data_IF_001914343678
#
_entry.id   IF_001914343678
#
_cell.length_a   1.000
_cell.length_b   1.000
_cell.length_c   1.000
_cell.angle_alpha   90.00
_cell.angle_beta   90.00
_cell.angle_gamma   90.00
#
_symmetry.space_group_name_H-M   'P 1'
#
loop_
_entity.id
_entity.type
_entity.pdbx_description
1 polymer ?
#
# COMPACT_ATOMS: atom_id res chain seq x y z
N UNK A 1 3.07 10.82 2.09
CA UNK A 1 1.67 9.76 2.00
C UNK A 1 2.04 8.55 2.28
N UNK A 2 1.37 7.80 2.80
CA UNK A 2 1.08 6.26 2.54
C UNK A 2 0.28 5.81 1.57
N UNK A 3 0.82 4.54 1.03
CA UNK A 3 -0.28 3.72 0.11
C UNK A 3 -0.41 2.11 0.95
N UNK A 4 -1.42 2.06 0.52
CA UNK A 4 -2.09 0.60 1.41
C UNK A 4 -2.52 -0.63 0.27
N UNK A 5 -2.41 -1.43 0.42
CA UNK A 5 -2.77 -2.63 -0.25
C UNK A 5 -2.06 -2.94 -1.46
N UNK A 6 -0.90 -3.01 -1.44
CA UNK A 6 0.41 -3.70 -2.47
C UNK A 6 0.17 -4.87 -2.72
N UNK A 7 0.75 -5.46 -3.91
CA UNK A 7 0.20 -6.78 -3.76
C UNK A 7 1.97 -7.33 -3.65
N UNK A 8 2.14 -8.57 -3.05
CA UNK A 8 3.02 -8.97 -2.65
C UNK A 8 4.44 -9.02 -3.11
N UNK A 9 4.09 -8.98 -5.04
CA UNK A 9 4.49 -8.49 -6.49
C UNK A 9 4.51 -7.59 -6.51
N UNK A 10 5.54 -6.65 -6.42
CA UNK A 10 5.66 -5.51 -6.25
C UNK A 10 6.90 -5.21 -7.01
N UNK A 11 6.85 -4.15 -8.08
CA UNK A 11 8.30 -3.29 -8.01
C UNK A 11 7.96 -1.72 -8.26
N UNK A 12 8.95 -1.62 -7.10
CA UNK A 12 9.11 -0.37 -6.44
C UNK A 12 9.47 0.85 -7.72
N UNK A 13 9.97 0.48 -9.25
CA UNK A 13 10.46 1.66 -9.83
C UNK A 13 9.18 1.70 -10.44
N UNK A 14 8.27 0.61 -11.01
CA UNK A 14 6.82 0.76 -11.97
C UNK A 14 6.04 1.80 -10.69
N UNK A 15 6.02 1.47 -9.55
CA UNK A 15 4.93 1.90 -8.23
C UNK A 15 5.14 3.27 -8.49
N UNK A 16 6.64 3.70 -8.57
CA UNK A 16 6.76 5.24 -8.22
C UNK A 16 6.46 5.94 -9.98
N UNK A 17 7.02 5.26 -10.78
CA UNK A 17 6.40 5.76 -12.07
C UNK A 17 4.89 6.38 -12.27
N UNK A 18 4.09 5.47 -11.84
CA UNK A 18 2.29 5.49 -11.52
C UNK A 18 2.30 6.43 -10.88
N UNK A 19 2.67 6.61 -9.65
CA UNK A 19 2.68 7.82 -8.61
C UNK A 19 3.09 9.32 -9.34
N UNK A 20 3.98 8.92 -9.81
CA UNK A 20 4.53 10.58 -10.60
C UNK A 20 3.70 10.61 -11.86
N UNK A 21 3.32 9.84 -12.65
CA UNK A 21 2.69 10.05 -13.60
C UNK A 21 0.80 10.54 -13.22
N UNK A 22 0.55 10.11 -11.66
CA UNK A 22 -1.18 10.44 -11.65
C UNK A 22 -0.97 12.01 -10.91
N UNK A 23 -0.22 11.99 -9.93
CA UNK A 23 -0.16 12.91 -8.73
C UNK A 23 1.49 14.02 -8.87
N UNK A 24 1.91 13.82 -9.63
CA UNK A 24 3.35 14.69 -10.32
C UNK A 24 4.30 14.18 -9.02
N UNK A 25 5.67 14.97 -9.39
CA UNK A 25 6.71 14.49 -8.95
C UNK A 25 6.92 13.82 -7.58
N UNK A 26 7.82 12.79 -7.37
CA UNK A 26 7.91 12.18 -6.15
C UNK A 26 9.69 12.31 -5.87
N UNK A 27 10.12 12.60 -4.45
CA UNK A 27 11.24 12.77 -3.98
C UNK A 27 11.97 11.45 -3.62
N UNK A 28 10.87 10.42 -2.51
CA UNK A 28 10.96 9.66 -2.06
C UNK A 28 9.95 8.68 -2.18
N UNK A 29 10.61 6.91 -2.01
CA UNK A 29 9.67 6.13 -1.72
C UNK A 29 10.06 5.10 -1.53
N UNK A 30 9.10 4.20 -0.36
CA UNK A 30 10.05 3.52 0.33
C UNK A 30 8.84 1.96 0.02
N UNK A 31 8.92 0.75 -0.22
CA UNK A 31 7.77 -0.33 -0.01
C UNK A 31 8.47 -1.33 1.62
N UNK A 32 7.33 -0.64 2.68
CA UNK A 32 7.93 -1.49 3.67
C UNK A 32 6.71 -3.11 3.49
N UNK A 33 7.67 -3.74 4.44
CA UNK A 33 6.51 -5.13 4.41
C UNK A 33 6.08 -5.31 5.92
N UNK A 34 4.94 -5.20 5.88
CA UNK A 34 4.28 -5.37 7.22
C UNK A 34 4.06 -6.79 7.63
N UNK A 35 4.28 -7.60 8.72
CA UNK A 35 4.05 -8.31 9.32
C UNK A 35 3.05 -8.30 10.16
N UNK A 36 2.00 -8.82 9.82
CA UNK A 36 0.47 -9.13 10.12
C UNK A 36 0.46 -10.24 11.64
N UNK A 37 0.44 -9.61 12.69
CA UNK A 37 0.42 -10.41 13.43
C UNK A 37 -1.06 -11.23 13.49
N UNK A 38 -0.96 -12.23 13.91
CA UNK A 38 -2.77 -12.89 14.16
C UNK A 38 -2.71 -12.48 15.57
N UNK A 39 -3.30 -11.26 16.09
CA UNK A 39 -3.53 -11.16 17.21
C UNK A 39 -5.20 -11.22 17.43
N UNK A 40 -6.00 -10.76 16.75
CA UNK A 40 -7.27 -10.26 17.10
C UNK A 40 -8.11 -11.51 16.74
N UNK A 41 -9.10 -11.41 18.27
CA UNK A 41 -9.51 -12.79 18.30
C UNK A 41 -11.14 -13.00 17.09
N UNK A 42 -11.33 -12.14 16.13
CA UNK A 42 -12.25 -12.27 15.25
C UNK A 42 -11.77 -12.94 14.10
N UNK A 43 -10.20 -13.04 13.90
CA UNK A 43 -9.76 -13.77 12.74
C UNK A 43 -9.30 -15.74 12.54
N UNK A 44 -9.91 -16.17 13.33
CA UNK A 44 -9.97 -17.26 13.21
C UNK A 44 -10.76 -17.75 12.20
N UNK A 45 -11.84 -17.66 11.76
CA UNK A 45 -12.86 -17.45 10.85
C UNK A 45 -12.33 -17.15 9.56
N UNK A 46 -11.30 -16.57 9.43
CA UNK A 46 -10.95 -15.92 8.21
C UNK A 46 -9.94 -17.40 7.86
N UNK A 47 -8.87 -17.41 8.96
CA UNK A 47 -7.70 -18.18 9.23
C UNK A 47 -7.62 -19.49 8.74
N UNK A 48 -8.77 -20.23 9.18
CA UNK A 48 -9.69 -21.05 8.80
C UNK A 48 -10.66 -21.78 7.81
N UNK A 49 -11.06 -21.00 6.68
CA UNK A 49 -11.58 -20.91 6.24
C UNK A 49 -10.14 -20.47 4.57
N UNK A 50 -8.88 -20.15 4.49
CA UNK A 50 -7.50 -20.03 3.97
C UNK A 50 -7.26 -21.02 3.86
N UNK A 51 -7.73 -22.40 5.37
CA UNK A 51 -7.17 -23.52 4.78
C UNK A 51 -7.53 -24.40 3.55
N UNK A 52 -8.73 -24.02 3.11
CA UNK A 52 -9.16 -24.71 1.76
C UNK A 52 -8.77 -24.59 0.24
N UNK A 53 -8.05 -23.23 0.41
CA UNK A 53 -7.31 -22.64 -0.85
C UNK A 53 -5.99 -22.94 -0.64
N UNK A 54 -5.46 -24.07 -1.05
CA UNK A 54 -3.71 -24.54 -1.18
C UNK A 54 -2.96 -23.41 -1.35
N UNK A 55 -2.65 -21.96 -0.99
CA UNK A 55 -2.04 -20.78 -1.09
C UNK A 55 -1.22 -20.70 0.32
N UNK A 56 -0.19 -21.11 0.91
CA UNK A 56 0.98 -20.93 1.96
C UNK A 56 1.41 -19.35 1.74
N UNK A 57 0.83 -18.24 1.11
CA UNK A 57 1.16 -17.06 1.11
C UNK A 57 0.13 -16.17 2.50
N UNK A 58 1.43 -16.28 3.29
CA UNK A 58 1.78 -15.64 4.80
C UNK A 58 1.34 -14.43 4.67
N UNK A 59 0.47 -13.82 5.78
CA UNK A 59 -0.63 -12.75 5.96
C UNK A 59 0.53 -11.56 5.54
N UNK A 60 1.55 -10.70 4.60
CA UNK A 60 2.42 -9.77 4.71
C UNK A 60 1.41 -8.78 3.94
N UNK A 61 1.43 -8.25 4.43
CA UNK A 61 0.56 -6.81 3.74
C UNK A 61 1.93 -5.77 3.16
N UNK A 62 2.25 -5.72 2.22
CA UNK A 62 3.25 -4.45 1.60
C UNK A 62 2.04 -3.20 1.82
N UNK A 63 3.09 -1.92 2.21
CA UNK A 63 2.67 -0.29 2.59
C UNK A 63 4.07 -0.22 1.55
N UNK A 64 3.30 1.39 1.28
CA UNK A 64 4.66 2.24 0.81
C UNK A 64 4.60 3.32 1.48
N UNK A 65 5.40 4.29 1.48
CA UNK A 65 5.40 5.67 1.99
C UNK A 65 5.90 6.24 0.57
N UNK A 66 5.20 7.63 0.45
CA UNK A 66 5.54 8.40 -0.60
C UNK A 66 5.88 9.89 0.13
N UNK A 67 7.25 10.27 -0.56
CA UNK A 67 7.27 11.87 -0.22
C UNK A 67 7.54 12.34 -1.86
N UNK A 68 6.45 13.96 -1.86
CA UNK A 68 5.87 13.95 -2.91
C UNK A 68 7.24 15.70 -3.16
N UNK A 69 8.19 16.07 -4.06
CA UNK A 69 8.41 17.18 -4.24
C UNK A 69 7.70 18.37 -4.09
N UNK A 70 5.92 18.26 -4.39
CA UNK A 70 5.45 19.37 -4.24
C UNK A 70 4.30 19.18 -3.23
N UNK A 71 3.44 20.54 -2.40
CA UNK A 71 2.53 20.29 -0.87
C UNK A 71 1.31 19.89 -2.23
N UNK A 72 1.17 20.81 -3.66
CA UNK A 72 0.23 19.88 -4.33
C UNK A 72 0.13 18.92 -4.85
N UNK A 73 0.75 18.09 -5.46
CA UNK A 73 1.21 16.89 -5.34
C UNK A 73 0.52 15.94 -4.52
N UNK A 74 0.80 15.99 -3.06
CA UNK A 74 0.81 15.49 -2.15
C UNK A 74 -0.83 15.71 -1.61
N UNK A 75 -1.65 17.22 -1.50
CA UNK A 75 -3.23 17.57 -1.72
C UNK A 75 -3.68 16.43 -2.37
N UNK A 76 -3.26 16.35 -3.65
CA UNK A 76 -3.93 15.99 -5.03
C UNK A 76 -3.99 14.66 -4.82
N UNK A 77 -3.24 13.99 -4.20
CA UNK A 77 -3.26 12.22 -3.60
C UNK A 77 -3.97 12.24 -2.48
N UNK A 78 -4.26 12.80 -1.79
CA UNK A 78 -4.75 12.44 -0.18
C UNK A 78 -6.58 12.93 -0.86
N UNK A 79 -6.95 14.27 -1.55
CA UNK A 79 -8.08 14.19 -2.24
C UNK A 79 -8.51 12.78 -2.98
N UNK A 80 -8.12 12.86 -3.92
CA UNK A 80 -8.07 11.24 -4.84
C UNK A 80 -8.19 10.06 -3.71
N UNK A 81 -7.41 9.79 -2.77
CA UNK A 81 -7.38 8.33 -1.82
C UNK A 81 -7.81 7.28 -2.10
N UNK A 82 -7.60 7.12 -3.66
CA UNK A 82 -7.36 5.51 -4.39
C UNK A 82 -6.71 6.24 -5.79
N UNK A 83 -5.74 5.32 -6.39
CA UNK A 83 -5.95 5.07 -7.96
C UNK A 83 -5.86 4.10 -8.28
N UNK A 84 -5.71 3.65 -9.62
CA UNK A 84 -5.61 2.38 -10.17
C UNK A 84 -4.01 2.00 -10.28
N UNK A 85 -3.67 0.55 -9.80
CA UNK A 85 -2.02 0.42 -10.22
C UNK A 85 -1.90 -1.09 -10.38
N UNK A 86 -1.71 -1.76 -12.12
CA UNK A 86 -1.93 -3.02 -12.69
C UNK A 86 -3.17 -4.00 -12.52
N UNK A 87 -4.15 -2.59 -12.45
CA UNK A 87 -5.60 -2.98 -12.41
C UNK A 87 -6.85 -3.56 -11.04
N UNK A 88 -5.56 -3.17 -9.96
CA UNK A 88 -5.95 -3.30 -8.52
C UNK A 88 -6.19 -1.60 -7.81
N UNK A 89 -7.28 -1.56 -7.18
CA UNK A 89 -7.09 -0.43 -6.69
C UNK A 89 -6.68 -0.16 -5.85
N UNK A 90 -5.66 0.43 -5.40
CA UNK A 90 -4.65 1.05 -4.30
C UNK A 90 -5.39 2.47 -3.51
N UNK A 91 -4.62 2.22 -1.94
CA UNK A 91 -5.40 3.50 -1.24
C UNK A 91 -4.16 4.30 -1.03
N UNK A 92 -4.24 5.40 -0.90
CA UNK A 92 -3.45 6.61 -0.81
C UNK A 92 -3.79 7.19 0.65
N UNK A 93 -3.22 7.83 1.56
CA UNK A 93 -3.90 8.46 3.14
C UNK A 93 -2.78 8.98 3.44
N UNK A 94 -3.03 9.80 4.30
CA UNK A 94 -1.87 10.73 5.00
C UNK A 94 -0.87 9.47 5.98
N UNK A 95 -0.03 9.86 5.92
CA UNK A 95 0.64 8.93 6.47
C UNK A 95 0.95 9.56 7.94
N UNK A 96 0.54 9.01 8.99
CA UNK A 96 1.15 9.28 10.72
C UNK A 96 2.78 9.54 10.26
N UNK A 97 2.69 10.62 11.38
CA UNK A 97 4.35 11.04 12.01
C UNK A 97 4.04 9.95 13.34
N UNK A 98 5.85 8.84 13.29
CA UNK A 98 5.91 8.34 14.37
C UNK A 98 5.87 9.43 15.61
N UNK A 99 4.90 8.90 16.49
CA UNK A 99 4.76 9.57 17.90
C UNK A 99 6.17 9.54 18.58
#
# INVERSE_FOLDING_TARGET
AFIGGLPFEIDEEKLRESVEEKFGKVLWIEVVRERVRITDTGSLSLAENMRNFGNHHSLFKKCAFVEFSEKSCYDNAINQRTFTFNGMQLRIVKALAPK
#
